data_IF_956927608492
#
_entry.id   IF_956927608492
#
_cell.length_a   1.000
_cell.length_b   1.000
_cell.length_c   1.000
_cell.angle_alpha   90.00
_cell.angle_beta   90.00
_cell.angle_gamma   90.00
#
_symmetry.space_group_name_H-M   'P 1'
#
loop_
_entity.id
_entity.type
_entity.pdbx_description
1 polymer ?
#
# COMPACT_ATOMS: atom_id res chain seq x y z
N UNK A 1 9.53 7.44 6.62
CA UNK A 1 9.29 7.18 5.10
C UNK A 1 8.14 6.68 4.70
N UNK A 2 7.43 7.95 4.09
CA UNK A 2 5.92 7.02 3.04
C UNK A 2 5.69 6.64 1.87
N UNK A 3 4.96 5.61 1.89
CA UNK A 3 5.09 4.73 1.00
C UNK A 3 4.30 5.33 -0.02
N UNK A 4 5.42 5.55 -1.69
CA UNK A 4 5.22 5.62 -2.73
C UNK A 4 4.43 4.39 -3.66
N UNK A 5 4.94 3.30 -3.57
CA UNK A 5 4.22 2.24 -4.09
C UNK A 5 3.25 1.34 -3.31
N UNK A 6 2.02 1.58 -3.51
CA UNK A 6 0.99 1.10 -2.83
C UNK A 6 0.54 -0.53 -3.47
N UNK A 7 0.66 -1.44 -3.40
CA UNK A 7 -0.13 -2.84 -3.50
C UNK A 7 -1.51 -2.77 -3.49
N UNK A 8 -2.67 -2.92 -4.24
CA UNK A 8 -3.94 -2.84 -3.34
C UNK A 8 -4.27 -4.68 -4.31
N UNK A 9 -4.88 -5.41 -3.07
CA UNK A 9 -4.94 -6.84 -3.92
C UNK A 9 -6.04 -7.65 -2.74
N UNK A 10 -6.14 -8.42 -3.07
CA UNK A 10 -7.39 -8.91 -1.94
C UNK A 10 -6.80 -10.36 -2.02
N UNK A 11 -7.66 -11.32 -1.19
CA UNK A 11 -7.45 -12.81 -0.72
C UNK A 11 -7.39 -13.84 -2.01
N UNK A 12 -9.00 -13.43 -2.46
CA UNK A 12 -9.55 -14.47 -3.92
C UNK A 12 -9.69 -13.24 -4.51
N UNK A 13 -10.73 -14.14 -5.97
CA UNK A 13 -11.28 -13.13 -6.85
C UNK A 13 -12.44 -12.14 -6.76
N UNK A 14 -12.98 -10.98 -7.57
CA UNK A 14 -14.16 -10.85 -7.56
C UNK A 14 -14.46 -10.24 -5.68
N UNK A 15 -13.38 -10.08 -4.96
CA UNK A 15 -13.59 -8.93 -3.91
C UNK A 15 -13.85 -7.37 -3.84
N UNK A 16 -13.45 -7.17 -4.73
CA UNK A 16 -14.19 -5.83 -4.92
C UNK A 16 -12.70 -4.84 -4.89
N UNK A 17 -11.51 -4.96 -5.03
CA UNK A 17 -9.79 -4.56 -5.18
C UNK A 17 -9.90 -3.80 -6.31
N UNK A 18 -10.64 -4.14 -7.46
CA UNK A 18 -10.51 -2.90 -8.86
C UNK A 18 -11.89 -2.19 -8.51
N UNK A 19 -12.56 -2.45 -8.06
CA UNK A 19 -13.24 -1.55 -7.55
C UNK A 19 -12.87 -0.33 -7.02
N UNK A 20 -12.39 -0.91 -5.50
CA UNK A 20 -12.11 0.31 -4.86
C UNK A 20 -10.66 1.21 -5.30
N UNK A 21 -9.92 0.41 -6.11
CA UNK A 21 -8.58 1.34 -6.85
C UNK A 21 -9.41 2.27 -7.76
N UNK A 22 -10.50 1.96 -8.42
CA UNK A 22 -10.68 3.25 -9.09
C UNK A 22 -11.81 4.24 -8.28
N UNK A 23 -12.22 3.80 -7.22
CA UNK A 23 -12.91 4.46 -6.08
C UNK A 23 -11.94 6.03 -5.91
N UNK A 24 -10.51 5.30 -5.35
CA UNK A 24 -9.45 5.65 -4.79
C UNK A 24 -9.01 6.81 -5.88
N UNK A 25 -8.84 6.21 -7.30
CA UNK A 25 -8.41 7.23 -8.32
C UNK A 25 -9.74 8.25 -8.57
N UNK A 26 -10.80 8.24 -8.37
CA UNK A 26 -11.66 9.41 -8.06
C UNK A 26 -11.17 10.14 -6.87
N UNK A 27 -11.09 9.63 -5.78
CA UNK A 27 -11.51 10.57 -4.23
C UNK A 27 -9.88 11.12 -4.07
N UNK A 28 -8.83 10.40 -4.55
CA UNK A 28 -7.76 11.52 -4.37
C UNK A 28 -7.12 12.50 -5.03
N UNK A 29 -7.93 12.33 -6.05
CA UNK A 29 -7.94 13.73 -6.94
C UNK A 29 -8.07 15.21 -6.47
N UNK A 30 -9.54 14.82 -5.72
CA UNK A 30 -9.41 15.85 -4.93
C UNK A 30 -8.78 16.36 -3.73
N UNK A 31 -7.91 15.66 -3.34
CA UNK A 31 -6.76 15.67 -2.04
C UNK A 31 -6.00 15.29 -1.84
N UNK A 32 -4.95 14.71 -2.73
CA UNK A 32 -4.09 14.28 -2.71
C UNK A 32 -2.81 15.63 -2.66
N UNK A 33 -2.11 15.68 -1.99
CA UNK A 33 -1.09 16.58 -2.10
C UNK A 33 0.55 16.24 -2.77
N UNK A 34 -0.09 15.37 -3.40
CA UNK A 34 1.16 14.59 -4.25
C UNK A 34 0.40 14.25 -5.84
N UNK A 35 1.09 14.47 -6.71
CA UNK A 35 0.71 13.81 -7.93
C UNK A 35 0.73 12.39 -7.89
N UNK A 36 -0.01 11.22 -8.45
CA UNK A 36 -0.38 10.04 -8.09
C UNK A 36 -1.36 9.30 -9.27
N UNK A 37 -0.42 7.98 -9.10
CA UNK A 37 -1.04 7.20 -10.83
C UNK A 37 -1.87 6.11 -10.10
N UNK A 38 -3.10 5.55 -10.70
CA UNK A 38 -3.21 4.03 -10.74
C UNK A 38 -3.16 3.12 -11.59
N UNK A 39 -2.44 2.24 -11.79
CA UNK A 39 -2.18 1.61 -12.57
C UNK A 39 -2.48 0.10 -12.29
N UNK A 40 -3.17 -0.80 -13.22
CA UNK A 40 -3.30 -2.23 -13.03
C UNK A 40 -2.04 -3.21 -13.56
N UNK A 41 -2.06 -4.14 -12.60
CA UNK A 41 -0.83 -4.76 -12.17
C UNK A 41 -0.59 -5.39 -14.15
N UNK A 42 -1.44 -5.61 -15.07
CA UNK A 42 -1.43 -6.62 -16.03
C UNK A 42 -0.69 -5.10 -16.78
N UNK A 43 -0.67 -3.63 -16.40
CA UNK A 43 0.17 -2.83 -17.44
C UNK A 43 1.45 -2.70 -17.24
N UNK A 44 1.77 -3.25 -16.06
CA UNK A 44 3.32 -3.16 -15.57
C UNK A 44 4.41 -4.05 -16.32
N UNK A 45 3.24 -5.17 -17.26
CA UNK A 45 4.48 -6.03 -18.16
C UNK A 45 5.08 -4.78 -19.40
N UNK A 46 6.11 -4.45 -19.38
CA UNK A 46 6.92 -3.64 -20.31
C UNK A 46 6.75 -2.05 -19.91
N UNK A 47 6.56 -1.65 -18.58
CA UNK A 47 6.61 -0.53 -17.88
C UNK A 47 8.01 -0.86 -16.71
N UNK A 48 8.74 0.41 -16.46
CA UNK A 48 9.68 0.37 -15.78
C UNK A 48 9.09 1.15 -14.36
N UNK A 49 9.41 0.40 -13.34
CA UNK A 49 9.38 1.03 -12.04
C UNK A 49 9.86 3.09 -11.92
N UNK A 50 9.16 3.59 -12.16
CA UNK A 50 9.35 4.52 -12.52
C UNK A 50 8.40 5.93 -11.43
N UNK A 51 9.14 6.06 -10.19
CA UNK A 51 8.10 7.19 -9.43
C UNK A 51 8.31 8.19 -9.13
N UNK A 52 8.61 9.28 -10.10
CA UNK A 52 9.08 10.87 -10.26
C UNK A 52 8.65 11.60 -9.03
N UNK A 53 9.80 12.72 -8.67
CA UNK A 53 9.70 13.50 -7.81
C UNK A 53 8.81 12.84 -6.53
N UNK A 54 7.89 13.61 -5.55
CA UNK A 54 6.84 13.23 -4.42
C UNK A 54 5.81 12.25 -5.23
N UNK A 55 5.71 11.68 -6.46
CA UNK A 55 4.50 10.91 -6.68
C UNK A 55 4.72 9.79 -5.75
N UNK A 56 2.94 9.24 -5.80
CA UNK A 56 2.68 8.16 -5.26
C UNK A 56 2.08 7.14 -7.05
N UNK A 57 2.46 5.65 -7.03
CA UNK A 57 1.73 4.87 -7.82
C UNK A 57 0.41 3.76 -6.84
N UNK A 58 -0.53 3.55 -7.10
CA UNK A 58 -1.20 2.71 -6.54
C UNK A 58 -1.18 1.53 -7.56
N UNK A 59 -1.24 0.56 -7.14
CA UNK A 59 -1.83 -0.83 -8.27
C UNK A 59 -2.44 -2.00 -7.75
N UNK A 60 -3.31 -1.43 -8.58
CA UNK A 60 -4.32 -2.63 -8.74
C UNK A 60 -3.81 -4.40 -8.91
N UNK A 61 -3.71 -4.74 -7.98
CA UNK A 61 -2.91 -5.60 -8.11
C UNK A 61 -3.82 -6.83 -8.55
N UNK A 62 -3.09 -8.36 -8.42
CA UNK A 62 -4.06 -9.58 -8.66
C UNK A 62 -5.16 -10.16 -7.17
N UNK A 63 -5.45 -11.43 -7.14
CA UNK A 63 -5.84 -11.96 -5.94
C UNK A 63 -4.85 -12.79 -5.91
N UNK A 64 -4.17 -13.00 -4.57
CA UNK A 64 -3.32 -13.72 -3.85
C UNK A 64 -3.61 -15.17 -4.06
N UNK A 65 -4.70 -15.54 -3.23
CA UNK A 65 -4.51 -16.91 -2.68
C UNK A 65 -5.13 -17.87 -4.03
N UNK A 66 -5.92 -17.14 -5.01
CA UNK A 66 -6.68 -17.69 -6.35
C UNK A 66 -5.72 -17.64 -7.64
N UNK A 67 -4.50 -18.72 -7.32
CA UNK A 67 -3.94 -18.43 -9.02
C UNK A 67 -2.71 -17.78 -8.51
N UNK A 68 -2.02 -18.00 -9.95
CA UNK A 68 -0.31 -17.70 -9.96
C UNK A 68 -0.26 -16.02 -10.31
N UNK A 69 -1.23 -15.44 -10.09
CA UNK A 69 -1.24 -14.09 -10.92
C UNK A 69 -0.47 -13.10 -10.04
N UNK A 70 -0.06 -13.12 -8.90
CA UNK A 70 0.87 -12.46 -7.87
C UNK A 70 2.23 -12.26 -8.95
N UNK A 71 2.96 -13.91 -8.93
CA UNK A 71 3.86 -14.46 -9.77
C UNK A 71 3.92 -13.61 -10.68
N UNK A 72 2.86 -13.28 -11.41
CA UNK A 72 2.93 -12.16 -12.80
C UNK A 72 3.04 -10.95 -12.70
N UNK A 73 3.03 -10.30 -11.65
CA UNK A 73 4.02 -9.02 -11.54
C UNK A 73 5.54 -9.34 -11.69
N UNK A 74 5.67 -8.27 -12.80
CA UNK A 74 7.56 -8.16 -12.72
C UNK A 74 8.31 -7.83 -11.30
N UNK A 75 9.54 -8.44 -11.55
CA UNK A 75 10.64 -8.94 -10.26
C UNK A 75 10.73 -7.27 -10.02
N UNK A 76 10.73 -6.23 -10.90
CA UNK A 76 11.10 -4.92 -10.63
C UNK A 76 10.00 -4.11 -10.19
N UNK A 77 8.78 -4.09 -9.69
CA UNK A 77 7.77 -3.95 -9.41
C UNK A 77 7.70 -4.30 -8.14
N UNK A 78 7.54 -5.14 -7.87
CA UNK A 78 7.49 -6.50 -6.37
C UNK A 78 8.79 -5.79 -5.31
N UNK A 79 9.88 -5.33 -5.61
CA UNK A 79 10.50 -4.40 -5.25
C UNK A 79 10.47 -3.38 -4.78
N UNK A 80 9.79 -2.88 -4.93
CA UNK A 80 9.28 -1.16 -5.08
C UNK A 80 7.78 -0.95 -4.34
N UNK A 81 6.92 -2.48 -3.81
CA UNK A 81 6.00 -1.84 -3.29
C UNK A 81 6.46 -1.58 -2.19
N UNK A 82 6.02 -0.59 -1.06
CA UNK A 82 6.76 -0.17 0.49
C UNK A 82 5.18 -0.54 1.52
N UNK A 83 3.85 -0.90 0.43
CA UNK A 83 2.68 -1.06 1.77
C UNK A 83 1.60 -2.36 0.33
N UNK A 84 0.85 -2.61 1.26
CA UNK A 84 -0.40 -3.24 0.65
C UNK A 84 -1.88 -3.30 1.26
N UNK A 85 -2.75 -2.59 0.63
CA UNK A 85 -3.90 -2.84 1.39
C UNK A 85 -4.38 -4.22 0.60
N UNK A 86 -5.07 -4.95 1.58
CA UNK A 86 -5.80 -6.24 1.65
C UNK A 86 -7.30 -6.13 1.76
N UNK A 87 -7.67 -6.29 0.37
CA UNK A 87 -8.98 -5.95 0.09
C UNK A 87 -10.52 -7.42 0.27
N UNK A 88 -11.04 -7.58 1.53
CA UNK A 88 -11.38 -8.71 1.54
C UNK A 88 -12.63 -8.83 1.56
N UNK A 89 -13.59 -9.48 1.53
CA UNK A 89 -14.83 -10.06 1.67
C UNK A 89 -15.22 -10.44 3.30
N UNK A 90 -15.87 -9.71 4.27
CA UNK A 90 -15.76 -10.14 5.37
C UNK A 90 -16.66 -11.24 6.04
N UNK A 91 -17.38 -11.53 5.39
CA UNK A 91 -18.34 -12.98 5.59
C UNK A 91 -17.83 -14.21 4.80
N UNK A 92 -16.55 -14.16 3.88
CA UNK A 92 -15.81 -15.14 3.19
C UNK A 92 -14.82 -15.27 3.60
N UNK A 93 -14.03 -14.78 3.57
CA UNK A 93 -12.26 -14.41 4.18
C UNK A 93 -12.34 -14.96 5.38
N UNK A 94 -11.73 -16.22 5.71
CA UNK A 94 -11.04 -16.65 6.89
C UNK A 94 -9.92 -15.94 7.11
N UNK A 95 -9.96 -16.24 8.83
CA UNK A 95 -8.78 -15.89 9.24
C UNK A 95 -7.55 -16.44 8.74
N UNK A 96 -7.57 -17.51 8.35
CA UNK A 96 -6.68 -18.58 7.92
C UNK A 96 -6.06 -17.93 6.65
N UNK A 97 -6.86 -17.51 5.66
CA UNK A 97 -6.28 -16.98 4.82
C UNK A 97 -5.77 -15.38 4.94
N UNK A 98 -6.54 -14.53 5.55
CA UNK A 98 -5.65 -12.90 5.94
C UNK A 98 -4.24 -13.56 6.08
N UNK A 99 -3.89 -14.42 7.24
CA UNK A 99 -2.83 -14.51 7.94
C UNK A 99 -1.81 -15.46 6.98
N UNK A 100 -1.85 -15.98 6.17
CA UNK A 100 -1.21 -16.37 5.02
C UNK A 100 -1.38 -15.37 3.49
N UNK A 101 -2.27 -14.48 3.73
CA UNK A 101 -1.86 -13.93 2.52
C UNK A 101 -0.96 -12.25 3.22
N UNK A 102 -0.96 -12.30 4.27
CA UNK A 102 -0.29 -11.11 4.95
C UNK A 102 1.30 -11.46 4.84
N UNK A 103 1.68 -13.21 5.60
CA UNK A 103 2.82 -13.77 5.45
C UNK A 103 3.07 -13.71 4.08
N UNK A 104 2.66 -13.66 3.10
CA UNK A 104 2.77 -13.97 1.61
C UNK A 104 3.55 -12.16 0.89
N UNK A 105 2.35 -11.22 1.19
CA UNK A 105 2.94 -9.92 1.17
C UNK A 105 4.10 -9.82 2.11
N UNK A 106 4.68 -10.11 3.28
CA UNK A 106 5.87 -9.67 3.54
C UNK A 106 7.17 -10.43 3.38
N UNK A 107 6.74 -11.24 2.93
CA UNK A 107 7.79 -11.93 2.09
C UNK A 107 8.26 -11.43 0.66
N UNK A 108 7.61 -10.78 0.20
CA UNK A 108 7.47 -10.12 -0.92
C UNK A 108 7.60 -8.48 -0.96
N UNK A 109 7.60 -8.34 0.32
CA UNK A 109 8.42 -6.60 0.29
C UNK A 109 7.21 -5.60 0.44
N UNK A 110 6.12 -5.98 0.39
CA UNK A 110 4.71 -5.16 0.34
C UNK A 110 3.68 -5.56 1.41
N UNK A 111 4.37 -5.14 2.88
CA UNK A 111 3.67 -5.52 3.97
C UNK A 111 2.09 -4.93 4.33
N UNK A 112 1.20 -6.10 4.82
CA UNK A 112 0.02 -4.95 4.79
C UNK A 112 -0.38 -3.76 5.41
N UNK A 113 -0.51 -2.61 5.08
CA UNK A 113 -0.64 -1.41 5.89
C UNK A 113 -2.48 -1.28 6.88
N UNK A 114 -3.31 -1.96 6.16
CA UNK A 114 -4.59 -2.27 5.75
C UNK A 114 -5.21 -3.09 5.16
N UNK A 115 -6.33 -3.21 6.00
CA UNK A 115 -7.30 -4.53 5.61
C UNK A 115 -8.81 -3.31 5.27
N UNK A 116 -8.93 -3.47 3.89
CA UNK A 116 -10.34 -3.20 3.47
C UNK A 116 -11.65 -4.05 3.43
N UNK A 117 -12.54 -4.04 4.52
CA UNK A 117 -13.56 -4.51 4.12
C UNK A 117 -14.50 -4.31 3.78
N UNK A 118 -15.15 -5.19 2.03
CA UNK A 118 -15.47 -5.08 0.97
C UNK A 118 -16.73 -5.90 1.47
N UNK A 119 -18.15 -5.22 1.62
CA UNK A 119 -18.99 -6.26 1.52
C UNK A 119 -20.23 -5.19 0.96
N UNK A 120 -21.01 -6.39 -0.05
CA UNK A 120 -22.05 -5.84 -0.98
C UNK A 120 -23.10 -5.31 -0.20
N UNK A 121 -23.35 -5.45 1.22
CA UNK A 121 -24.68 -4.86 1.88
C UNK A 121 -24.22 -4.11 2.54
N UNK A 122 -22.78 -2.66 2.88
CA UNK A 122 -22.79 -2.22 3.61
C UNK A 122 -23.40 -1.22 3.86
N UNK A 123 -24.36 -0.84 4.69
CA UNK A 123 -25.24 0.50 5.00
C UNK A 123 -24.40 2.12 4.79
N UNK A 124 -22.73 2.15 4.75
CA UNK A 124 -21.67 3.20 5.30
C UNK A 124 -20.81 2.89 4.36
N UNK A 125 -20.87 2.82 2.80
CA UNK A 125 -20.17 2.42 1.60
C UNK A 125 -19.33 3.74 2.25
N UNK A 126 -19.66 4.94 2.21
CA UNK A 126 -18.98 6.58 2.44
C UNK A 126 -18.45 6.10 3.58
N UNK A 127 -18.46 5.89 4.82
CA UNK A 127 -17.26 5.33 5.80
C UNK A 127 -16.07 4.54 5.43
N UNK A 128 -16.27 3.59 4.59
CA UNK A 128 -15.31 2.52 4.16
C UNK A 128 -14.07 3.23 3.21
N UNK A 129 -14.64 3.72 2.19
CA UNK A 129 -14.20 4.73 1.46
C UNK A 129 -13.26 5.98 2.10
N UNK A 130 -13.87 6.25 3.13
CA UNK A 130 -13.30 7.68 3.74
C UNK A 130 -11.94 6.74 4.28
N UNK A 131 -12.35 5.99 5.18
CA UNK A 131 -11.12 5.16 6.17
C UNK A 131 -10.18 4.83 4.67
N UNK A 132 -10.71 3.89 3.75
CA UNK A 132 -9.69 3.53 3.08
C UNK A 132 -8.63 4.46 2.25
N UNK A 133 -9.00 5.98 2.35
CA UNK A 133 -8.56 6.96 1.74
C UNK A 133 -8.00 7.95 2.31
N UNK A 134 -7.86 7.72 3.65
CA UNK A 134 -7.34 8.51 5.02
C UNK A 134 -6.38 7.93 5.19
N UNK A 135 -6.09 6.19 5.16
CA UNK A 135 -5.33 5.02 5.50
C UNK A 135 -4.41 5.46 4.45
N UNK A 136 -4.59 4.99 2.95
CA UNK A 136 -3.34 5.73 1.69
C UNK A 136 -3.35 6.85 1.80
N UNK A 137 -4.03 8.26 2.05
CA UNK A 137 -3.11 9.02 2.21
C UNK A 137 -2.18 9.51 3.52
N UNK A 138 -2.74 8.73 4.46
CA UNK A 138 -1.74 8.88 5.74
C UNK A 138 -0.46 8.22 5.26
N UNK A 139 -0.78 6.35 4.80
CA UNK A 139 0.55 6.45 4.21
C UNK A 139 1.22 7.19 3.39
N UNK A 140 1.24 7.82 2.63
CA UNK A 140 1.45 8.71 1.71
C UNK A 140 1.91 9.53 2.71
N UNK A 141 1.56 10.35 3.64
CA UNK A 141 1.63 11.88 3.77
C UNK A 141 2.64 11.78 5.43
N UNK A 142 2.99 10.18 5.59
CA UNK A 142 4.38 10.08 6.59
C UNK A 142 5.24 10.35 6.10
N UNK A 143 5.91 11.74 5.22
CA UNK A 143 6.99 12.45 4.99
C UNK A 143 6.95 13.68 5.61
N UNK A 144 5.78 14.25 6.27
CA UNK A 144 5.69 15.39 6.78
C UNK A 144 6.48 15.75 8.05
N UNK A 145 6.65 14.54 9.29
CA UNK A 145 7.67 14.58 10.37
C UNK A 145 8.82 14.96 11.02
N UNK A 146 9.73 14.11 9.57
CA UNK A 146 11.51 14.09 9.76
C UNK A 146 12.07 15.39 9.24
N UNK A 147 11.09 15.70 8.68
CA UNK A 147 11.99 17.36 8.08
C UNK A 147 11.81 18.42 8.75
N UNK A 148 10.89 18.24 9.40
CA UNK A 148 10.57 19.46 10.68
C UNK A 148 11.03 19.28 12.41
N UNK A 149 12.13 18.43 12.33
CA UNK A 149 12.88 17.87 13.43
C UNK A 149 13.70 18.81 13.59
N UNK A 150 14.47 19.69 14.35
CA UNK A 150 16.18 20.56 13.68
C UNK A 150 17.10 19.51 14.32
N UNK A 151 18.06 19.92 13.79
CA UNK A 151 18.98 19.12 13.51
C UNK A 151 19.60 18.68 15.18
N UNK A 152 20.38 17.79 15.46
CA UNK A 152 20.46 18.15 16.92
C UNK A 152 21.54 18.66 16.74
N UNK A 153 22.18 19.34 18.23
CA UNK A 153 23.03 20.36 18.05
C UNK A 153 24.49 19.70 18.31
N UNK A 154 25.14 20.32 17.14
CA UNK A 154 26.82 19.36 17.27
C UNK A 154 27.01 19.86 18.28
N UNK A 155 27.56 18.31 19.24
CA UNK A 155 27.86 18.44 19.94
C UNK A 155 28.52 17.02 21.36
N UNK A 156 27.58 16.33 21.02
CA UNK A 156 27.39 15.17 21.69
C UNK A 156 28.16 13.92 21.23
N UNK A 157 29.31 14.15 20.86
CA UNK A 157 30.15 13.54 20.67
C UNK A 157 29.95 12.25 21.94
N UNK A 158 29.95 10.86 21.38
CA UNK A 158 30.25 9.98 22.39
C UNK A 158 31.68 9.42 22.85
N UNK A 159 31.99 10.13 23.96
CA UNK A 159 33.06 10.00 24.80
C UNK A 159 33.63 8.30 25.34
N UNK A 160 33.75 7.49 24.11
CA UNK A 160 34.74 5.87 24.36
C UNK A 160 35.92 6.38 25.30
N UNK A 161 35.75 6.46 26.74
CA UNK A 161 36.69 6.48 27.45
C UNK A 161 37.82 5.05 27.22
N UNK A 162 38.89 5.04 27.15
CA UNK A 162 40.03 4.16 26.97
C UNK A 162 40.13 4.28 28.65
N UNK A 163 40.27 2.81 28.69
CA UNK A 163 41.00 2.75 29.94
C UNK A 163 41.40 1.17 30.26
N UNK A 164 42.98 0.97 30.31
CA UNK A 164 43.45 0.12 30.19
C UNK A 164 43.51 -1.06 30.98
#
# INVERSE_FOLDING_TARGET
MGARCVLITSVGRAEGKSHLANMLRSELSFIARHPYEVLHWRQLRGLEPHIEGDGVVLVDGPALLEGEEIFAIPPGWMERFDASLLVVLKRSTRSAELDEAAAWLRAAGAPPAGIVWNERDFPNYWTVLSRARDRVAGLIDRRADVRSLPAPPPGVGSGAGEVT
#
